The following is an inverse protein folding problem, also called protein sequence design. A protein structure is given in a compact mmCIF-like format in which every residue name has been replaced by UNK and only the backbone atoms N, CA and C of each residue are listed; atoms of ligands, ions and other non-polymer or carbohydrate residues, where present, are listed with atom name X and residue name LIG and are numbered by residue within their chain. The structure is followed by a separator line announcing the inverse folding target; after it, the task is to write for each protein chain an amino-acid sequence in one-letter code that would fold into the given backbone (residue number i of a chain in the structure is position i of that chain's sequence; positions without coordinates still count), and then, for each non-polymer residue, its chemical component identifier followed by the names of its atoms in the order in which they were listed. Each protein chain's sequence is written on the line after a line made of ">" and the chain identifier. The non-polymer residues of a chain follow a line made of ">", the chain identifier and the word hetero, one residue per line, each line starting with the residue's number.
data_IF_047357859296
#
_entry.id   IF_047357859296
#
_cell.length_a   1.000
_cell.length_b   1.000
_cell.length_c   1.000
_cell.angle_alpha   90.00
_cell.angle_beta   90.00
_cell.angle_gamma   90.00
#
_symmetry.space_group_name_H-M   'P 1'
#
loop_
_entity.id
_entity.type
_entity.pdbx_description
1 polymer ?
#
# COMPACT_ATOMS: atom_id res chain seq x y z
N UNK A 1 -0.59 15.25 -16.21
CA UNK A 1 -0.19 15.73 -15.77
C UNK A 1 0.29 13.67 -15.96
N UNK A 2 2.21 13.46 -16.43
CA UNK A 2 3.14 12.32 -16.54
C UNK A 2 3.24 12.34 -14.67
N UNK A 3 3.41 11.62 -14.10
CA UNK A 3 4.04 11.08 -13.13
C UNK A 3 5.31 10.56 -12.68
N UNK A 4 6.04 11.17 -12.80
CA UNK A 4 7.63 10.33 -12.65
C UNK A 4 7.83 9.44 -11.98
N UNK A 5 8.08 8.38 -12.39
CA UNK A 5 8.22 7.03 -11.27
C UNK A 5 9.80 7.09 -11.19
N UNK A 6 10.33 6.59 -9.94
CA UNK A 6 9.13 6.40 -8.48
C UNK A 6 8.63 7.80 -7.95
N UNK A 7 7.39 7.45 -7.46
CA UNK A 7 6.91 8.63 -6.62
C UNK A 7 6.22 8.38 -5.65
N UNK A 8 5.67 8.90 -4.54
CA UNK A 8 5.14 8.86 -3.25
C UNK A 8 3.39 8.68 -3.68
N UNK A 9 3.04 7.67 -3.38
CA UNK A 9 1.56 7.59 -3.61
C UNK A 9 0.93 6.96 -2.13
N UNK A 10 -0.35 8.52 -1.86
CA UNK A 10 -1.10 8.02 -0.72
C UNK A 10 -2.26 7.64 -1.34
N UNK A 11 -2.80 6.49 -0.74
CA UNK A 11 -4.11 6.08 -1.88
C UNK A 11 -5.17 5.64 -0.42
N UNK A 12 -6.54 6.02 -0.72
CA UNK A 12 -7.05 5.30 0.73
C UNK A 12 -7.55 4.05 -0.22
N UNK A 13 -7.76 2.98 1.08
CA UNK A 13 -8.64 1.85 0.59
C UNK A 13 -9.53 2.02 0.15
N UNK A 14 -10.16 1.18 -1.00
CA UNK A 14 -11.55 1.05 -1.05
C UNK A 14 -12.23 0.40 -0.48
N UNK A 15 -11.77 -0.71 0.34
CA UNK A 15 -12.57 -1.75 1.46
C UNK A 15 -12.68 -1.10 2.99
N UNK A 16 -11.70 -0.65 2.84
CA UNK A 16 -11.62 -0.16 4.64
C UNK A 16 -11.41 1.05 5.31
N UNK A 17 -11.37 2.06 3.52
CA UNK A 17 -11.54 3.73 4.10
C UNK A 17 -10.07 3.84 4.55
N UNK A 18 -9.31 3.00 4.74
CA UNK A 18 -7.42 3.87 5.52
C UNK A 18 -6.53 4.06 4.62
N UNK A 19 -5.76 5.39 4.65
CA UNK A 19 -5.06 5.99 4.10
C UNK A 19 -3.57 5.10 4.18
N UNK A 20 -3.14 4.95 2.57
CA UNK A 20 -2.12 4.21 2.82
C UNK A 20 -0.71 4.68 2.07
N UNK A 21 0.20 4.68 2.83
CA UNK A 21 0.80 5.92 2.41
C UNK A 21 2.41 4.64 1.60
N UNK A 22 2.67 4.39 0.17
CA UNK A 22 3.54 4.04 -0.57
C UNK A 22 4.54 4.41 -1.06
N UNK A 23 5.90 4.06 -0.04
CA UNK A 23 7.15 5.24 -0.84
C UNK A 23 7.50 5.22 -1.69
N UNK A 24 8.03 5.46 -2.81
CA UNK A 24 8.93 5.56 -4.20
C UNK A 24 7.62 4.24 -5.04
N UNK A 25 6.28 4.06 -5.11
CA UNK A 25 5.63 3.53 -6.05
C UNK A 25 6.08 3.48 -7.79
N UNK A 26 5.84 2.33 -7.76
CA UNK A 26 6.13 2.31 -9.42
C UNK A 26 4.62 1.31 -9.80
N UNK A 27 4.22 1.85 -11.08
CA UNK A 27 3.05 1.09 -11.28
C UNK A 27 2.84 -0.97 -11.62
N UNK A 28 4.21 -1.28 -11.28
CA UNK A 28 4.65 -2.72 -11.82
C UNK A 28 4.14 -3.40 -10.35
N UNK A 29 4.19 -2.84 -9.28
CA UNK A 29 4.11 -3.57 -8.00
C UNK A 29 2.61 -3.43 -7.38
N UNK A 30 1.82 -4.57 -7.12
CA UNK A 30 0.89 -3.71 -6.18
C UNK A 30 0.71 -2.98 -5.06
N UNK A 31 -0.46 -2.05 -4.91
CA UNK A 31 -0.56 -1.37 -3.70
C UNK A 31 -1.29 -2.12 -2.80
N UNK A 32 -0.85 -3.16 -1.95
CA UNK A 32 -1.79 -3.84 -1.09
C UNK A 32 -1.89 -2.70 0.29
N UNK A 33 -3.02 -2.89 0.17
CA UNK A 33 -3.55 -1.93 1.67
C UNK A 33 -2.66 -2.35 3.62
N UNK A 34 -2.44 -1.94 4.14
CA UNK A 34 -1.66 -2.20 5.67
C UNK A 34 -2.55 -3.39 6.25
N UNK A 35 -4.32 -2.73 6.17
CA UNK A 35 -5.31 -3.46 7.58
C UNK A 35 -5.92 -4.43 6.92
N UNK A 36 -6.52 -4.46 5.41
CA UNK A 36 -7.33 -5.54 4.76
C UNK A 36 -6.35 -6.42 3.69
N UNK A 37 -5.45 -5.92 3.46
CA UNK A 37 -4.81 -7.10 2.32
C UNK A 37 -5.24 -6.65 0.81
N UNK A 38 -6.51 -5.93 0.93
CA UNK A 38 -7.13 -5.63 -0.74
C UNK A 38 -5.82 -5.12 -1.56
N UNK A 39 -5.89 -5.32 -2.71
CA UNK A 39 -4.99 -4.26 -3.91
C UNK A 39 -5.82 -3.19 -4.08
N UNK A 40 -5.22 -2.17 -4.02
CA UNK A 40 -6.40 -0.58 -3.89
C UNK A 40 -6.15 -0.16 -5.50
N UNK A 41 -5.07 -1.06 -6.44
CA UNK A 41 -5.20 -1.02 -7.44
C UNK A 41 -6.67 -1.63 -7.95
N UNK A 42 -7.26 -2.29 -7.58
CA UNK A 42 -8.16 -3.28 -8.41
C UNK A 42 -9.07 -2.47 -8.46
N UNK A 43 -9.48 -1.94 -7.87
CA UNK A 43 -10.61 -0.95 -8.24
C UNK A 43 -10.91 0.44 -8.91
N UNK A 44 -12.22 0.40 -9.82
CA UNK A 44 -12.19 1.07 -10.59
C UNK A 44 -12.34 2.40 -10.01
N UNK A 45 -10.83 2.94 -9.99
CA UNK A 45 -10.42 3.77 -9.78
C UNK A 45 -11.19 5.70 -9.94
N UNK A 46 -11.66 5.32 -11.33
CA UNK A 46 -12.10 6.77 -12.07
C UNK A 46 -13.62 6.65 -11.04
N UNK A 47 -14.14 5.81 -10.88
CA UNK A 47 -15.73 5.62 -9.90
C UNK A 47 -15.76 5.73 -8.68
N UNK A 48 -14.40 5.27 -7.92
CA UNK A 48 -14.20 5.12 -6.63
C UNK A 48 -13.82 6.15 -6.05
N UNK A 49 -12.55 6.68 -6.57
CA UNK A 49 -11.47 7.86 -5.68
C UNK A 49 -11.72 9.07 -6.82
N UNK A 50 -10.96 9.80 -6.22
CA UNK A 50 -10.92 11.61 -6.74
C UNK A 50 -9.02 11.42 -6.83
N UNK A 51 -8.43 11.74 -7.72
CA UNK A 51 -7.15 11.75 -7.99
C UNK A 51 -6.54 13.58 -7.80
N UNK A 52 -5.20 13.30 -6.99
CA UNK A 52 -4.77 15.02 -7.16
C UNK A 52 -3.31 14.73 -6.86
N UNK A 53 -2.51 15.72 -7.48
CA UNK A 53 -1.23 15.59 -7.18
C UNK A 53 -0.30 16.92 -6.69
N UNK A 54 0.28 16.95 -5.57
CA UNK A 54 1.01 17.76 -4.92
C UNK A 54 1.88 18.77 -5.32
N UNK A 55 1.56 19.78 -6.29
CA UNK A 55 2.88 20.48 -7.18
C UNK A 55 4.32 20.65 -6.48
N UNK A 56 4.83 20.59 -5.29
CA UNK A 56 5.90 21.00 -4.41
C UNK A 56 6.43 19.70 -4.20
N UNK A 57 5.85 18.76 -3.73
CA UNK A 57 6.57 17.19 -3.95
C UNK A 57 6.01 16.11 -4.77
N UNK A 58 5.40 16.47 -5.44
CA UNK A 58 5.04 15.65 -6.29
C UNK A 58 4.39 14.19 -6.11
N UNK A 59 3.53 14.19 -4.96
CA UNK A 59 3.00 12.84 -4.14
C UNK A 59 1.93 12.98 -4.68
N UNK A 60 1.31 12.03 -5.25
CA UNK A 60 0.14 11.38 -5.83
C UNK A 60 -0.88 11.08 -4.90
N UNK A 61 -2.30 11.81 -4.57
CA UNK A 61 -3.39 11.44 -3.86
C UNK A 61 -4.74 10.80 -4.51
N UNK A 62 -4.87 9.22 -4.23
CA UNK A 62 -6.23 9.13 -4.66
C UNK A 62 -7.06 8.59 -3.43
N UNK A 63 -7.73 9.06 -2.94
CA UNK A 63 -8.53 9.35 -1.67
C UNK A 63 -10.10 9.27 -2.49
N UNK A 64 -10.97 8.64 -1.78
CA UNK A 64 -12.23 8.25 -1.79
C UNK A 64 -13.03 9.77 -2.61
N UNK A 65 -14.41 9.16 -3.48
CA UNK A 65 -14.56 10.34 -4.08
C UNK A 65 -15.72 11.06 -2.60
N UNK A 66 -15.81 10.11 -1.72
CA UNK A 66 -16.62 10.77 -0.50
C UNK A 66 -15.98 11.69 0.01
N UNK A 67 -14.31 11.05 0.20
CA UNK A 67 -13.49 12.14 1.41
C UNK A 67 -13.08 13.23 0.62
N UNK A 68 -13.76 14.39 1.18
CA UNK A 68 -13.75 15.46 1.60
C UNK A 68 -12.00 16.33 1.38
N UNK A 69 -12.26 16.55 -0.16
CA UNK A 69 -11.09 17.48 -0.67
C UNK A 69 -10.77 18.75 -1.05
N UNK A 70 -10.42 19.83 -1.01
CA UNK A 70 -10.27 21.11 -1.40
C UNK A 70 -9.42 21.64 -1.80
N UNK A 71 -9.21 21.68 -2.97
CA UNK A 71 -7.63 22.95 -3.28
C UNK A 71 -7.79 24.35 -3.04
N UNK A 72 -6.81 24.40 -2.65
CA UNK A 72 -6.00 25.60 -1.50
C UNK A 72 -6.28 25.66 -0.16
N UNK A 73 -7.22 24.85 0.51
CA UNK A 73 -7.59 24.87 1.93
C UNK A 73 -7.02 23.20 2.30
N UNK A 74 -7.00 22.30 1.66
CA UNK A 74 -6.21 20.84 2.02
C UNK A 74 -4.90 21.30 1.92
N UNK A 75 -4.22 20.21 2.98
CA UNK A 75 -2.44 20.02 2.96
C UNK A 75 -2.03 19.50 2.50
N UNK A 76 -0.88 19.33 1.86
CA UNK A 76 -0.14 18.14 1.65
C UNK A 76 0.82 17.88 2.84
N UNK A 77 1.05 16.86 3.28
CA UNK A 77 2.54 16.26 4.56
C UNK A 77 3.32 17.07 4.46
N UNK A 78 3.91 17.78 2.95
CA UNK A 78 5.02 18.81 2.82
C UNK A 78 4.86 20.02 3.51
N UNK A 79 3.28 20.70 3.79
CA UNK A 79 2.75 21.81 3.61
C UNK A 79 2.31 22.71 2.80
N UNK A 80 2.72 21.86 1.32
CA UNK A 80 1.88 22.46 0.53
C UNK A 80 0.34 22.48 0.45
N UNK A 81 -0.07 23.66 -0.30
CA UNK A 81 -1.37 23.48 -0.63
C UNK A 81 -2.09 23.58 -1.74
N UNK A 82 -0.80 23.53 -3.03
CA UNK A 82 -1.12 23.89 -4.19
C UNK A 82 -1.26 22.39 -4.72
N UNK A 83 -2.47 21.76 -5.47
CA UNK A 83 -2.49 20.33 -6.42
C UNK A 83 -3.27 21.03 -7.43
N UNK A 84 -2.85 19.84 -8.20
CA UNK A 84 -3.77 19.75 -9.81
C UNK A 84 -3.92 18.40 -9.77
N UNK A 85 -5.27 18.69 -10.32
CA UNK A 85 -5.95 17.24 -10.39
C UNK A 85 -5.40 16.19 -11.84
N UNK A 86 -5.23 15.01 -11.10
CA UNK A 86 -4.87 13.81 -11.69
C UNK A 86 -6.04 12.99 -12.18
N UNK A 87 -5.60 12.86 -13.84
CA UNK A 87 -6.33 12.00 -14.23
C UNK A 87 -6.63 10.42 -14.11
N UNK A 88 -7.88 9.90 -13.94
CA UNK A 88 -7.34 8.92 -12.92
C UNK A 88 -7.64 7.33 -13.81
N UNK A 89 -8.19 7.97 -15.12
CA UNK A 89 -8.22 7.02 -16.27
C UNK A 89 -6.73 6.99 -16.86
N UNK A 90 -6.16 8.05 -17.33
CA UNK A 90 -4.73 7.88 -17.83
C UNK A 90 -3.72 7.37 -16.33
N UNK A 91 -4.17 7.10 -15.15
CA UNK A 91 -3.19 6.55 -13.81
C UNK A 91 -3.74 5.47 -14.37
N UNK A 92 -4.75 5.02 -14.28
CA UNK A 92 -5.21 3.90 -14.34
C UNK A 92 -4.96 2.51 -15.23
N UNK A 93 -4.29 3.27 -16.93
CA UNK A 93 -4.13 2.77 -17.40
C UNK A 93 -2.76 2.69 -18.07
N UNK A 94 -2.02 3.16 -17.18
CA UNK A 94 -0.45 3.43 -16.64
C UNK A 94 -0.65 2.40 -15.24
N UNK A 95 -1.28 1.43 -14.77
CA UNK A 95 -0.74 0.91 -13.50
C UNK A 95 -1.37 -0.96 -13.58
N UNK A 96 -2.96 -0.43 -15.18
CA UNK A 96 -3.23 -1.92 -15.56
C UNK A 96 -2.47 -2.95 -15.82
N UNK A 97 -0.70 -2.76 -16.34
CA UNK A 97 0.12 -3.53 -16.72
C UNK A 97 0.64 -4.28 -16.12
N UNK A 98 0.36 -4.98 -15.28
CA UNK A 98 0.81 -6.06 -14.37
C UNK A 98 1.40 -7.20 -15.22
N UNK A 99 2.98 -7.23 -14.93
CA UNK A 99 3.78 -8.20 -15.69
C UNK A 99 3.43 -9.51 -14.89
N UNK A 100 2.86 -10.44 -15.63
CA UNK A 100 2.14 -11.86 -15.69
C UNK A 100 3.99 -12.47 -15.36
N UNK A 101 4.64 -11.81 -14.39
CA UNK A 101 5.50 -13.37 -14.07
C UNK A 101 4.66 -14.33 -13.09
N UNK A 102 4.48 -15.17 -13.81
CA UNK A 102 3.81 -16.80 -13.30
C UNK A 102 5.03 -16.94 -12.33
N UNK A 103 5.12 -17.30 -10.82
CA UNK A 103 5.80 -17.89 -10.16
C UNK A 103 5.92 -19.27 -11.07
N UNK A 104 7.32 -19.75 -11.31
CA UNK A 104 7.23 -21.21 -11.56
C UNK A 104 6.76 -22.00 -10.23
N UNK A 105 6.06 -22.45 -10.36
CA UNK A 105 4.93 -23.42 -9.14
C UNK A 105 6.01 -24.58 -8.90
N UNK A 106 6.69 -24.93 -9.91
CA UNK A 106 7.60 -26.58 -10.45
C UNK A 106 8.60 -26.22 -9.79
N UNK A 107 8.23 -25.51 -8.37
CA UNK A 107 9.99 -26.00 -7.75
C UNK A 107 9.09 -26.93 -6.00
N UNK A 108 9.63 -28.24 -6.79
CA UNK A 108 8.78 -29.09 -5.29
C UNK A 108 9.94 -29.18 -4.36
N UNK A 109 10.80 -28.14 -3.42
CA UNK A 109 11.63 -28.26 -2.56
C UNK A 109 10.63 -26.82 -1.96
N UNK A 110 10.13 -26.05 -2.14
CA UNK A 110 9.64 -25.09 -1.73
C UNK A 110 8.19 -25.22 -0.73
N UNK A 111 8.71 -25.78 0.33
CA UNK A 111 7.83 -26.38 1.43
C UNK A 111 6.80 -25.22 2.45
N UNK A 112 6.12 -24.80 2.05
CA UNK A 112 5.70 -23.62 3.07
C UNK A 112 4.64 -24.12 4.01
N UNK A 113 4.88 -25.77 4.53
CA UNK A 113 4.78 -26.46 5.61
C UNK A 113 6.13 -26.59 5.93
N UNK A 114 7.13 -25.45 6.60
CA UNK A 114 8.30 -26.37 7.38
C UNK A 114 7.27 -27.28 8.92
N UNK A 115 7.73 -28.74 8.80
CA UNK A 115 7.44 -29.03 9.81
C UNK A 115 8.35 -28.37 11.20
N UNK A 116 8.18 -27.79 11.81
CA UNK A 116 8.94 -27.46 13.09
C UNK A 116 9.97 -29.00 12.94
N UNK A 117 11.50 -28.55 13.53
CA UNK A 117 12.42 -29.39 13.40
C UNK A 117 12.22 -30.44 14.74
N UNK A 118 11.99 -31.74 14.89
CA UNK A 118 11.55 -32.26 16.11
C UNK A 118 12.68 -32.35 17.06
N UNK A 119 12.74 -30.77 17.71
CA UNK A 119 13.54 -30.82 18.73
C UNK A 119 13.00 -30.85 20.18
N UNK A 120 12.87 -31.94 20.53
CA UNK A 120 12.44 -31.75 22.16
C UNK A 120 13.60 -31.50 22.35
N UNK A 121 13.77 -29.87 23.07
CA UNK A 121 14.14 -29.94 24.34
C UNK A 121 12.76 -29.50 25.19
N UNK A 122 12.71 -30.49 26.42
CA UNK A 122 11.83 -29.51 27.33
C UNK A 122 11.94 -28.39 27.93
N UNK A 123 11.53 -27.54 27.42
CA UNK A 123 11.72 -25.84 27.85
C UNK A 123 10.37 -25.66 27.90
N UNK A 124 10.34 -25.66 29.16
CA UNK A 124 9.19 -25.17 30.14
C UNK A 124 8.89 -23.66 29.72
N UNK A 125 8.46 -23.12 28.79
CA UNK A 125 8.09 -21.53 28.19
C UNK A 125 7.46 -21.14 29.38
N UNK A 126 6.67 -21.90 30.43
CA UNK A 126 5.85 -20.75 31.53
C UNK A 126 7.46 -20.49 32.58
N UNK A 127 8.78 -20.66 32.42
CA UNK A 127 9.58 -20.35 33.35
C UNK A 127 10.16 -18.94 32.84
N UNK A 128 9.70 -18.30 31.67
CA UNK A 128 10.20 -17.26 30.87
C UNK A 128 9.11 -15.99 31.27
N UNK A 129 8.16 -16.57 31.49
CA UNK A 129 7.12 -15.73 32.75
C UNK A 129 6.93 -15.52 34.42
N UNK A 130 8.05 -16.61 34.75
CA UNK A 130 7.86 -16.58 36.79
C UNK A 130 9.40 -15.62 36.68
N UNK A 131 9.98 -15.40 35.50
CA UNK A 131 10.82 -14.43 35.90
C UNK A 131 10.58 -12.96 36.66
N UNK A 132 10.02 -13.49 37.54
CA UNK A 132 9.66 -11.36 38.61
C UNK A 132 10.98 -11.18 38.69
N UNK A 133 11.06 -9.67 37.59
CA UNK A 133 11.84 -8.38 38.12
C UNK A 133 11.58 -7.60 38.73
N UNK A 134 12.24 -8.15 40.09
CA UNK A 134 12.53 -7.95 41.27
C UNK A 134 13.45 -7.15 41.56
N UNK A 135 13.14 -5.69 41.69
CA UNK A 135 13.73 -4.13 42.35
C UNK A 135 15.30 -4.27 41.90
#
# INVERSE_FOLDING_TARGET
>A
MKLKTPFELLIECGGCGLENLIPGFTPEVPAVCNQCRENMLAYDLPQTHQGHTCDSCNRAYLLKTETEFVDGESECQCGSRDFTELDLKDFADQTAKPQTSKPDDDDPDFDWCRPAPDDSPQDDFNEIFDDNPGF
#
